data_IF_847071496925
#
_entry.id   IF_847071496925
#
_cell.length_a   1.000
_cell.length_b   1.000
_cell.length_c   1.000
_cell.angle_alpha   90.00
_cell.angle_beta   90.00
_cell.angle_gamma   90.00
#
_symmetry.space_group_name_H-M   'P 1'
#
loop_
_entity.id
_entity.type
_entity.pdbx_description
1 polymer ?
#
# COMPACT_ATOMS: atom_id res chain seq x y z
N UNK A 1 8.77 33.53 0.86
CA UNK A 1 8.05 32.64 1.02
C UNK A 1 8.35 31.13 1.87
N UNK A 2 7.76 31.52 2.89
CA UNK A 2 7.54 29.87 4.16
C UNK A 2 7.38 28.76 3.18
N UNK A 3 8.31 27.92 3.15
CA UNK A 3 8.17 26.58 2.13
C UNK A 3 7.12 26.11 3.61
N UNK A 4 5.69 25.66 3.18
CA UNK A 4 5.22 24.60 4.34
C UNK A 4 5.60 23.13 4.71
N UNK A 5 6.13 23.05 5.63
CA UNK A 5 6.59 21.38 5.44
C UNK A 5 5.69 20.55 5.06
N UNK A 6 5.78 19.82 4.61
CA UNK A 6 4.86 18.80 4.25
C UNK A 6 4.39 17.99 5.35
N UNK A 7 3.20 18.24 5.67
CA UNK A 7 2.36 17.08 7.37
C UNK A 7 3.02 15.91 7.03
N UNK A 8 3.65 15.25 8.18
CA UNK A 8 3.48 13.73 7.86
C UNK A 8 2.70 13.19 7.20
N UNK A 9 2.65 11.87 6.81
CA UNK A 9 1.22 10.72 5.99
C UNK A 9 1.21 10.38 7.30
N UNK A 10 -0.09 10.31 7.66
CA UNK A 10 -0.81 9.67 8.61
C UNK A 10 -0.50 8.08 8.25
N UNK A 11 -0.72 7.06 8.84
CA UNK A 11 -0.54 5.51 8.91
C UNK A 11 -1.79 5.57 8.63
N UNK A 12 -2.53 4.93 7.16
CA UNK A 12 -3.68 4.39 6.71
C UNK A 12 -4.48 3.85 7.80
N UNK A 13 -3.73 2.83 8.53
CA UNK A 13 -4.66 2.64 9.60
C UNK A 13 -4.89 2.42 10.98
N UNK A 14 -5.46 2.60 12.24
CA UNK A 14 -5.10 2.15 13.73
C UNK A 14 -5.04 0.54 13.73
N UNK A 15 -4.99 0.62 15.14
CA UNK A 15 -4.31 -0.80 15.38
C UNK A 15 -5.47 -2.14 15.37
N UNK A 16 -6.85 -1.07 15.47
CA UNK A 16 -8.25 -1.71 15.24
C UNK A 16 -8.71 -1.84 13.80
N UNK A 17 -8.19 -1.16 13.44
CA UNK A 17 -8.58 -1.56 12.06
C UNK A 17 -7.72 -2.95 11.29
N UNK A 18 -6.40 -2.73 11.51
CA UNK A 18 -5.59 -3.95 11.66
C UNK A 18 -6.16 -5.26 11.72
N UNK A 19 -6.82 -5.35 13.40
CA UNK A 19 -7.41 -6.65 13.87
C UNK A 19 -8.53 -6.56 13.12
N UNK A 20 -9.39 -5.58 13.17
CA UNK A 20 -10.76 -6.28 12.20
C UNK A 20 -10.61 -6.76 10.67
N UNK A 21 -9.39 -6.30 9.97
CA UNK A 21 -8.96 -6.98 9.00
C UNK A 21 -8.42 -8.02 9.10
N UNK A 22 -7.63 -8.64 9.95
CA UNK A 22 -7.03 -10.08 10.60
C UNK A 22 -8.11 -11.00 10.87
N UNK A 23 -9.17 -10.68 11.75
CA UNK A 23 -10.19 -11.27 12.19
C UNK A 23 -11.52 -11.62 10.95
N UNK A 24 -11.82 -10.93 10.01
CA UNK A 24 -12.19 -10.74 8.90
C UNK A 24 -11.86 -11.71 7.92
N UNK A 25 -10.67 -11.47 7.83
CA UNK A 25 -9.62 -12.14 6.65
C UNK A 25 -9.59 -13.46 7.13
N UNK A 26 -9.74 -14.16 8.35
CA UNK A 26 -9.56 -15.09 8.83
C UNK A 26 -10.92 -16.25 9.22
N UNK A 27 -11.99 -15.42 8.91
CA UNK A 27 -13.41 -15.51 8.17
C UNK A 27 -13.41 -16.06 10.00
N UNK A 28 -13.28 -14.95 11.27
CA UNK A 28 -14.08 -15.10 12.74
C UNK A 28 -14.81 -14.11 13.02
N UNK A 29 -15.69 -14.51 13.32
CA UNK A 29 -16.85 -13.52 14.21
C UNK A 29 -16.51 -13.02 15.32
N UNK A 30 -17.19 -11.76 15.52
CA UNK A 30 -16.25 -10.62 16.92
C UNK A 30 -16.48 -11.76 18.62
N UNK A 31 -17.85 -12.05 18.66
CA UNK A 31 -17.73 -12.92 19.89
C UNK A 31 -16.99 -14.17 20.05
N UNK A 32 -16.37 -15.05 18.70
CA UNK A 32 -15.37 -15.99 18.80
C UNK A 32 -14.35 -15.28 19.09
N UNK A 33 -13.80 -14.24 18.55
CA UNK A 33 -12.61 -13.41 19.28
C UNK A 33 -12.33 -12.86 20.51
N UNK A 34 -13.73 -12.69 20.62
CA UNK A 34 -13.85 -11.85 22.38
C UNK A 34 -13.27 -13.41 23.25
N UNK A 35 -14.26 -14.64 23.31
CA UNK A 35 -14.24 -15.59 24.06
C UNK A 35 -12.81 -16.11 23.85
N UNK A 36 -11.87 -16.03 22.55
CA UNK A 36 -10.50 -16.75 22.63
C UNK A 36 -10.02 -15.76 23.10
N UNK A 37 -9.84 -14.57 23.10
CA UNK A 37 -9.11 -13.74 23.57
C UNK A 37 -9.51 -13.07 25.26
N UNK A 38 -10.11 -14.07 25.55
CA UNK A 38 -10.31 -13.66 27.19
C UNK A 38 -11.22 -12.17 27.18
N UNK A 39 -11.73 -11.24 26.10
CA UNK A 39 -12.23 -10.11 26.58
C UNK A 39 -13.72 -10.41 26.67
N UNK A 40 -13.96 -8.90 27.70
CA UNK A 40 -15.57 -8.87 27.38
C UNK A 40 -15.86 -8.04 25.76
N UNK A 41 -17.41 -8.27 25.30
CA UNK A 41 -17.71 -7.85 24.53
C UNK A 41 -18.03 -6.12 24.54
N UNK A 42 -18.46 -5.97 25.80
CA UNK A 42 -18.10 -4.19 25.97
C UNK A 42 -16.90 -3.72 26.15
N UNK A 43 -15.47 -4.35 26.30
CA UNK A 43 -14.20 -4.13 26.56
C UNK A 43 -13.69 -4.08 25.10
N UNK A 44 -13.94 -5.12 24.13
CA UNK A 44 -13.80 -5.05 22.81
C UNK A 44 -14.97 -3.64 22.18
N UNK A 45 -15.55 -3.22 22.25
CA UNK A 45 -16.53 -2.03 21.84
C UNK A 45 -16.22 -0.84 22.51
N UNK A 46 -14.98 -0.71 23.81
CA UNK A 46 -14.38 0.66 24.00
C UNK A 46 -13.02 0.62 23.26
N UNK A 47 -12.48 -0.18 23.16
CA UNK A 47 -11.01 -0.56 22.21
C UNK A 47 -11.69 0.18 20.97
N UNK A 48 -12.60 -0.69 20.19
CA UNK A 48 -12.87 -0.15 18.95
C UNK A 48 -13.53 1.86 18.75
N UNK A 49 -13.72 2.03 20.20
CA UNK A 49 -13.64 3.44 20.19
C UNK A 49 -12.63 4.30 20.45
N UNK A 50 -11.91 3.66 20.52
CA UNK A 50 -10.18 4.51 20.57
C UNK A 50 -9.47 4.03 21.99
N UNK A 51 -10.33 3.51 22.83
CA UNK A 51 -9.70 3.05 24.28
C UNK A 51 -8.63 2.21 23.88
N UNK A 52 -7.13 2.77 24.61
CA UNK A 52 -5.77 1.94 24.95
C UNK A 52 -5.94 0.87 25.74
N UNK A 53 -6.12 -0.14 25.64
CA UNK A 53 -5.88 -1.62 26.79
C UNK A 53 -5.19 -2.31 25.66
N UNK A 54 -3.69 -2.35 26.57
CA UNK A 54 -2.98 -3.41 25.99
C UNK A 54 -3.45 -4.68 26.44
N UNK A 55 -4.23 -5.28 27.46
CA UNK A 55 -4.80 -6.67 27.73
C UNK A 55 -5.43 -6.92 26.34
N UNK A 56 -6.39 -5.77 26.24
CA UNK A 56 -6.88 -6.35 24.97
C UNK A 56 -6.33 -6.70 23.49
N UNK A 57 -5.04 -5.56 23.20
CA UNK A 57 -4.27 -6.31 22.49
C UNK A 57 -3.32 -6.88 22.39
N UNK A 58 -2.88 -7.78 23.19
CA UNK A 58 -2.11 -8.90 23.39
C UNK A 58 -3.03 -9.73 23.04
N UNK A 59 -4.56 -10.00 24.20
CA UNK A 59 -5.34 -10.90 24.17
C UNK A 59 -5.85 -11.19 22.06
N UNK A 60 -6.34 -10.31 21.87
CA UNK A 60 -6.23 -10.01 20.20
C UNK A 60 -5.30 -10.72 19.20
N UNK A 61 -3.97 -10.08 19.25
CA UNK A 61 -2.93 -10.56 18.92
C UNK A 61 -2.54 -12.09 18.67
N UNK A 62 -2.43 -12.69 20.27
CA UNK A 62 -2.20 -14.11 20.58
C UNK A 62 -3.42 -15.01 19.80
N UNK A 63 -4.83 -14.10 19.62
CA UNK A 63 -5.80 -15.25 18.49
C UNK A 63 -5.98 -15.34 17.30
N UNK A 64 -5.15 -13.86 16.74
CA UNK A 64 -5.07 -13.50 15.43
C UNK A 64 -4.01 -13.71 14.41
N UNK A 65 -3.06 -14.49 15.99
CA UNK A 65 -1.49 -14.71 15.35
C UNK A 65 -0.63 -13.69 14.55
N UNK A 66 -1.00 -12.37 15.02
CA UNK A 66 -0.16 -11.07 15.36
C UNK A 66 0.69 -10.73 16.16
N UNK A 67 1.77 -9.93 15.56
CA UNK A 67 2.62 -9.69 16.73
C UNK A 67 2.38 -8.87 18.39
N UNK A 68 2.33 -9.25 18.94
CA UNK A 68 1.78 -8.73 20.40
C UNK A 68 2.55 -7.48 20.92
N UNK A 69 3.65 -7.32 20.68
CA UNK A 69 4.71 -6.30 21.08
C UNK A 69 4.44 -5.57 20.10
N UNK A 70 4.26 -5.61 18.52
CA UNK A 70 4.10 -4.93 17.00
C UNK A 70 2.71 -4.02 17.75
N UNK A 71 2.06 -4.89 18.15
CA UNK A 71 0.23 -4.44 18.07
C UNK A 71 0.05 -3.88 18.85
N UNK A 72 0.89 -3.55 20.28
CA UNK A 72 1.08 -2.63 21.49
C UNK A 72 1.77 -1.13 20.98
N UNK A 73 2.37 -1.44 20.47
CA UNK A 73 3.14 -0.24 19.94
C UNK A 73 2.66 0.66 19.18
N UNK A 74 2.17 0.07 18.14
CA UNK A 74 0.99 0.39 16.92
C UNK A 74 0.02 1.44 17.66
N UNK A 75 -0.80 0.98 19.10
CA UNK A 75 -1.78 1.24 19.93
C UNK A 75 -1.07 2.36 20.67
N UNK A 76 0.30 2.35 21.04
CA UNK A 76 0.45 3.80 21.91
C UNK A 76 0.83 4.61 20.64
N UNK A 77 1.18 4.11 19.70
CA UNK A 77 1.94 5.37 18.64
C UNK A 77 3.16 5.71 18.56
N UNK A 78 3.50 4.25 19.15
CA UNK A 78 5.19 4.20 18.93
C UNK A 78 5.77 3.59 17.72
N UNK A 79 4.91 3.81 16.59
CA UNK A 79 4.80 2.57 15.22
C UNK A 79 5.61 4.06 14.40
N UNK A 80 6.57 4.66 13.54
CA UNK A 80 7.74 5.12 13.49
C UNK A 80 7.98 5.13 12.01
N UNK A 81 7.63 4.54 11.07
CA UNK A 81 8.57 4.61 9.52
C UNK A 81 9.41 4.98 9.77
N UNK A 82 10.99 4.81 8.71
CA UNK A 82 11.88 5.96 8.31
C UNK A 82 11.26 6.67 7.42
N UNK A 83 11.71 7.89 7.49
CA UNK A 83 11.72 8.62 5.98
C UNK A 83 12.43 8.49 5.31
N UNK A 84 11.86 7.89 3.75
CA UNK A 84 12.44 7.47 2.39
C UNK A 84 12.16 8.33 1.36
N UNK A 85 12.81 9.26 1.64
CA UNK A 85 12.86 10.34 -0.53
C UNK A 85 13.71 9.35 -0.39
N UNK A 86 12.59 9.14 -1.98
CA UNK A 86 13.57 9.19 -3.51
C UNK A 86 13.25 10.08 -4.07
N UNK A 87 14.83 10.74 -5.01
CA UNK A 87 14.38 11.66 -5.60
C UNK A 87 14.33 11.62 -7.26
N UNK A 88 13.74 10.88 -7.45
CA UNK A 88 13.14 10.54 -8.68
C UNK A 88 12.04 10.01 -8.99
N UNK A 89 11.05 9.72 -7.55
CA UNK A 89 10.23 9.51 -7.26
C UNK A 89 9.10 11.37 -7.11
N UNK A 90 8.02 11.54 -7.44
CA UNK A 90 6.90 11.89 -6.71
C UNK A 90 5.91 11.17 -6.45
N UNK A 91 5.79 11.60 -5.29
CA UNK A 91 4.41 10.78 -4.27
C UNK A 91 3.31 11.98 -4.85
N UNK A 92 1.97 11.21 -5.46
CA UNK A 92 0.97 12.32 -5.63
C UNK A 92 -0.09 12.28 -4.80
N UNK A 93 -0.33 12.23 -3.19
CA UNK A 93 -1.69 12.14 -2.42
C UNK A 93 -3.05 12.87 -3.81
N UNK A 94 -4.23 11.67 -4.13
CA UNK A 94 -4.97 12.00 -4.48
C UNK A 94 -6.58 11.75 -3.34
N UNK A 95 -7.43 12.55 -3.53
CA UNK A 95 -8.27 12.38 -2.26
C UNK A 95 -9.11 11.29 -2.42
N UNK A 96 -9.55 10.64 -1.20
CA UNK A 96 -10.11 9.40 -1.27
C UNK A 96 -11.11 9.37 0.10
N UNK A 97 -12.14 10.08 0.32
CA UNK A 97 -12.84 10.16 1.71
C UNK A 97 -13.75 8.96 1.44
N UNK A 98 -13.49 8.03 3.00
CA UNK A 98 -14.17 7.15 3.05
C UNK A 98 -14.98 7.57 4.35
N UNK A 99 -16.18 6.89 4.65
CA UNK A 99 -17.22 6.73 5.56
C UNK A 99 -16.35 6.80 6.95
N UNK A 100 -15.98 7.56 7.66
CA UNK A 100 -15.43 7.93 8.66
C UNK A 100 -13.71 8.64 8.77
N UNK A 101 -13.48 8.34 7.43
CA UNK A 101 -12.36 9.01 6.87
C UNK A 101 -11.96 10.13 5.75
N UNK A 102 -13.04 11.31 6.22
CA UNK A 102 -13.12 12.34 5.57
C UNK A 102 -11.75 13.30 4.37
N UNK A 103 -10.58 12.67 5.30
CA UNK A 103 -9.28 13.16 4.80
C UNK A 103 -8.36 11.91 4.46
N UNK A 104 -9.05 10.90 3.84
CA UNK A 104 -8.43 9.79 3.33
C UNK A 104 -7.82 9.98 2.22
N UNK A 105 -6.90 9.31 1.51
CA UNK A 105 -6.03 9.56 0.24
C UNK A 105 -5.58 8.37 0.05
N UNK A 106 -5.34 7.83 -1.48
CA UNK A 106 -4.56 7.07 -2.33
C UNK A 106 -3.43 7.98 -2.95
N UNK A 107 -2.52 7.39 -2.53
CA UNK A 107 -1.37 7.16 -3.32
C UNK A 107 -1.09 6.81 -5.34
N UNK A 108 -0.85 7.65 -5.80
CA UNK A 108 -0.45 7.69 -7.29
C UNK A 108 1.48 7.86 -7.07
N UNK A 109 2.02 7.08 -8.17
CA UNK A 109 3.70 7.88 -8.39
C UNK A 109 3.65 8.16 -9.39
N UNK A 110 4.78 9.17 -9.93
CA UNK A 110 5.44 9.43 -10.82
C UNK A 110 7.22 8.94 -10.49
N UNK A 111 7.39 8.05 -11.70
CA UNK A 111 8.94 7.26 -11.26
C UNK A 111 9.42 7.89 -12.08
N UNK A 112 10.14 9.57 -12.17
CA UNK A 112 11.28 9.88 -13.20
C UNK A 112 12.18 8.74 -14.00
N UNK A 113 12.53 8.52 -15.15
CA UNK A 113 13.58 7.85 -15.79
C UNK A 113 14.94 9.01 -15.68
N UNK A 114 15.95 8.15 -15.02
CA UNK A 114 17.17 9.15 -14.84
C UNK A 114 17.74 9.23 -16.21
N UNK A 115 18.22 10.72 -16.47
CA UNK A 115 18.65 10.96 -17.32
C UNK A 115 17.56 11.30 -18.24
N UNK A 116 16.71 11.56 -18.33
CA UNK A 116 15.72 11.53 -19.15
C UNK A 116 14.48 12.45 -18.70
N UNK A 117 13.86 12.80 -19.81
CA UNK A 117 12.24 14.01 -18.99
C UNK A 117 10.90 12.77 -19.31
N UNK A 118 11.23 11.35 -19.36
CA UNK A 118 10.24 10.29 -19.87
C UNK A 118 10.12 10.19 -18.04
N UNK A 119 9.11 9.84 -17.73
CA UNK A 119 8.52 9.18 -16.83
C UNK A 119 7.56 7.86 -16.78
N UNK A 120 7.68 6.77 -15.58
CA UNK A 120 6.64 5.92 -15.73
C UNK A 120 5.67 6.26 -14.38
N UNK A 121 3.98 5.61 -14.82
CA UNK A 121 3.01 5.95 -13.37
C UNK A 121 2.97 5.22 -13.04
N UNK A 122 3.00 5.01 -11.40
CA UNK A 122 2.15 4.08 -11.18
C UNK A 122 1.14 4.18 -9.69
N UNK A 123 -0.18 3.52 -10.14
CA UNK A 123 -1.44 3.66 -10.49
C UNK A 123 -1.81 5.18 -10.73
N UNK A 124 -3.22 5.46 -10.72
CA UNK A 124 -3.90 6.84 -11.69
C UNK A 124 -4.34 7.42 -10.60
N UNK A 125 -4.37 7.26 -9.20
CA UNK A 125 -5.27 7.67 -8.25
C UNK A 125 -6.76 8.46 -8.55
N UNK A 126 -7.53 8.62 -7.27
CA UNK A 126 -9.18 8.60 -7.47
C UNK A 126 -9.59 9.81 -8.22
N UNK A 127 -8.52 11.00 -8.80
CA UNK A 127 -9.03 12.24 -9.37
C UNK A 127 -7.28 12.52 -9.99
N UNK A 128 -8.02 12.79 -11.35
CA UNK A 128 -6.72 12.98 -12.68
C UNK A 128 -5.98 14.50 -11.85
N UNK A 129 -6.58 15.51 -11.70
CA UNK A 129 -6.13 17.01 -11.40
C UNK A 129 -4.65 16.54 -10.63
N UNK A 130 -4.50 16.34 -9.56
CA UNK A 130 -3.13 16.37 -8.95
C UNK A 130 -1.97 15.45 -10.00
N UNK A 131 -2.43 14.39 -10.62
CA UNK A 131 -1.45 13.56 -11.21
C UNK A 131 -1.27 14.25 -12.35
N UNK A 132 -1.92 14.82 -13.24
CA UNK A 132 -1.60 16.19 -14.07
C UNK A 132 -1.07 17.23 -14.23
N UNK A 133 -1.32 17.71 -13.08
CA UNK A 133 -0.48 18.83 -12.54
C UNK A 133 0.99 18.58 -12.21
N UNK A 134 1.06 17.20 -11.55
CA UNK A 134 2.65 17.15 -11.30
C UNK A 134 3.31 16.70 -12.29
N UNK A 135 2.83 15.98 -13.55
CA UNK A 135 2.99 15.71 -14.87
C UNK A 135 3.48 16.97 -15.78
N UNK A 136 2.68 18.16 -15.45
CA UNK A 136 2.96 19.36 -15.76
C UNK A 136 4.00 20.46 -15.35
N UNK A 137 3.88 20.42 -14.47
CA UNK A 137 5.17 20.92 -13.24
C UNK A 137 6.40 19.93 -13.33
N UNK A 138 6.47 18.92 -13.67
CA UNK A 138 7.62 18.16 -14.21
C UNK A 138 8.26 18.24 -15.57
N UNK A 139 7.47 18.88 -16.26
CA UNK A 139 7.33 18.96 -18.02
C UNK A 139 7.99 17.38 -17.72
N UNK A 140 7.69 16.25 -17.33
CA UNK A 140 7.45 14.76 -17.86
C UNK A 140 6.60 14.40 -19.18
N UNK A 141 7.20 13.25 -19.60
CA UNK A 141 6.65 12.38 -21.07
C UNK A 141 6.12 11.10 -19.95
N UNK A 142 4.84 10.24 -20.50
CA UNK A 142 4.61 9.50 -19.41
C UNK A 142 4.54 8.09 -20.57
N UNK A 143 5.80 7.59 -20.53
CA UNK A 143 5.69 6.00 -21.09
C UNK A 143 5.10 5.00 -20.87
N UNK A 144 4.71 4.50 -19.67
CA UNK A 144 4.12 3.61 -19.18
C UNK A 144 2.96 4.32 -18.03
N UNK A 145 2.32 3.19 -17.49
CA UNK A 145 1.22 3.31 -16.76
C UNK A 145 1.28 1.80 -15.81
N UNK A 146 1.95 1.06 -14.85
CA UNK A 146 1.72 -0.26 -14.19
C UNK A 146 0.50 0.33 -13.01
N UNK A 147 -0.28 -0.23 -13.32
CA UNK A 147 -1.48 -0.55 -12.06
C UNK A 147 -1.67 -1.27 -10.86
N UNK A 148 -1.71 -1.55 -9.80
CA UNK A 148 -1.69 -2.69 -8.68
C UNK A 148 -3.02 -3.31 -8.19
N UNK A 149 -4.06 -2.62 -8.34
CA UNK A 149 -5.43 -3.23 -8.99
C UNK A 149 -6.18 -2.25 -9.20
N UNK A 150 -7.57 -2.90 -9.94
CA UNK A 150 -8.04 -1.93 -10.31
C UNK A 150 -9.72 -1.15 -9.25
N UNK A 151 -9.52 -1.04 -7.80
CA UNK A 151 -10.27 -0.13 -6.99
C UNK A 151 -10.20 1.10 -7.55
N UNK A 152 -11.76 2.02 -7.58
CA UNK A 152 -11.75 3.21 -8.13
C UNK A 152 -10.50 4.45 -7.83
N UNK A 153 -10.22 4.23 -6.40
CA UNK A 153 -9.30 5.14 -5.51
C UNK A 153 -7.63 5.00 -5.92
N UNK A 154 -7.21 3.99 -7.07
CA UNK A 154 -6.10 3.94 -8.30
C UNK A 154 -6.58 3.87 -9.39
N UNK A 155 -7.34 3.90 -9.75
CA UNK A 155 -7.62 3.88 -11.53
C UNK A 155 -8.65 4.86 -12.13
N UNK A 156 -9.44 5.48 -11.01
CA UNK A 156 -10.38 6.26 -11.29
C UNK A 156 -10.06 7.65 -12.54
N UNK A 157 -8.68 7.66 -12.30
CA UNK A 157 -8.17 9.22 -13.36
C UNK A 157 -7.72 8.67 -14.11
N UNK A 158 -7.10 7.49 -14.52
CA UNK A 158 -6.64 6.70 -15.96
C UNK A 158 -7.36 6.99 -17.04
N UNK A 159 -8.59 7.06 -17.01
CA UNK A 159 -9.17 7.75 -18.95
C UNK A 159 -8.78 9.24 -19.10
N UNK A 160 -8.93 9.73 -18.16
CA UNK A 160 -7.87 10.85 -18.35
C UNK A 160 -6.92 10.90 -18.73
N UNK A 161 -5.63 10.46 -18.21
CA UNK A 161 -4.17 10.60 -18.09
C UNK A 161 -3.80 10.04 -18.93
N UNK A 162 -4.78 8.88 -19.55
CA UNK A 162 -4.53 7.94 -20.90
C UNK A 162 -5.14 8.53 -21.97
N UNK A 163 -5.99 9.35 -22.10
CA UNK A 163 -6.40 10.25 -22.88
C UNK A 163 -5.27 11.96 -23.64
N UNK A 164 -4.79 12.07 -22.09
CA UNK A 164 -3.22 12.78 -22.75
C UNK A 164 -1.81 12.11 -22.85
N UNK A 165 -1.97 11.42 -22.70
CA UNK A 165 -0.88 10.32 -23.15
C UNK A 165 -1.32 9.07 -23.78
N UNK A 166 -1.85 8.93 -25.04
CA UNK A 166 -2.07 7.83 -26.05
C UNK A 166 -1.33 6.84 -25.84
N UNK A 167 0.13 7.46 -26.33
CA UNK A 167 1.13 6.19 -26.51
C UNK A 167 1.80 5.74 -25.36
N UNK A 168 1.30 5.93 -24.06
CA UNK A 168 1.46 5.47 -22.62
C UNK A 168 1.13 3.75 -22.60
N UNK A 169 1.84 2.80 -22.71
CA UNK A 169 1.49 1.02 -22.34
C UNK A 169 0.93 1.46 -20.88
N UNK A 170 -0.20 1.24 -20.61
CA UNK A 170 -1.08 0.63 -19.62
C UNK A 170 -1.12 -0.41 -19.34
N UNK A 171 -0.12 -1.03 -17.88
CA UNK A 171 0.04 -2.43 -17.70
C UNK A 171 -0.90 -2.72 -16.54
N UNK A 172 -1.98 -4.29 -16.54
CA UNK A 172 -2.28 -4.45 -14.57
C UNK A 172 -2.10 -6.09 -15.35
N UNK A 173 -2.41 -6.61 -13.64
CA UNK A 173 -2.92 -8.30 -14.27
C UNK A 173 -4.09 -8.59 -14.92
N UNK A 174 -4.27 -9.27 -15.78
CA UNK A 174 -5.08 -10.04 -16.73
C UNK A 174 -6.37 -10.31 -16.30
N UNK A 175 -6.29 -10.69 -14.68
CA UNK A 175 -7.68 -10.26 -13.93
C UNK A 175 -8.19 -9.41 -13.28
N UNK A 176 -7.33 -8.11 -13.41
CA UNK A 176 -8.19 -7.40 -13.36
C UNK A 176 -9.20 -6.69 -13.79
N UNK A 177 -9.23 -6.95 -15.15
CA UNK A 177 -10.04 -6.51 -16.51
C UNK A 177 -10.17 -4.73 -16.34
N UNK A 178 -9.25 -4.05 -16.56
CA UNK A 178 -9.41 -2.67 -16.69
C UNK A 178 -9.31 -2.44 -18.45
N UNK A 179 -10.20 -1.51 -18.76
CA UNK A 179 -10.34 -1.00 -19.94
C UNK A 179 -9.36 -0.52 -20.92
N UNK A 180 -8.19 0.13 -19.82
CA UNK A 180 -7.41 0.97 -20.56
C UNK A 180 -5.93 -0.17 -20.45
N UNK A 181 -5.76 -1.18 -19.93
CA UNK A 181 -5.02 -2.09 -19.70
C UNK A 181 -4.96 -2.66 -21.38
N UNK A 182 -3.60 -2.05 -21.97
CA UNK A 182 -3.37 -2.70 -23.25
C UNK A 182 -2.24 -3.30 -23.54
N UNK A 183 -1.29 -4.04 -22.23
CA UNK A 183 -0.91 -4.94 -22.24
C UNK A 183 -0.54 -5.21 -21.01
N UNK A 184 -1.46 -7.08 -20.37
CA UNK A 184 -1.62 -7.71 -19.49
C UNK A 184 -0.02 -7.97 -18.73
N UNK A 185 0.57 -7.87 -17.76
CA UNK A 185 1.52 -8.43 -17.03
C UNK A 185 1.35 -9.45 -16.10
N UNK A 186 2.44 -10.15 -15.74
CA UNK A 186 2.38 -11.69 -15.48
C UNK A 186 3.74 -11.82 -14.29
N UNK A 187 3.20 -12.30 -13.42
CA UNK A 187 4.05 -12.71 -12.03
C UNK A 187 5.36 -12.68 -12.17
N UNK A 188 6.82 -12.32 -12.38
CA UNK A 188 7.50 -12.55 -12.40
C UNK A 188 8.45 -11.74 -13.82
N UNK A 189 7.02 -11.51 -14.34
CA UNK A 189 7.40 -10.76 -15.43
C UNK A 189 8.36 -9.13 -15.55
N UNK A 190 9.59 -8.86 -16.25
CA UNK A 190 10.16 -7.69 -16.19
C UNK A 190 10.43 -6.84 -17.06
N UNK A 191 10.21 -5.96 -17.01
CA UNK A 191 10.15 -4.58 -18.07
C UNK A 191 11.16 -3.36 -17.55
N UNK A 192 12.05 -3.02 -19.07
CA UNK A 192 12.71 -2.48 -18.67
C UNK A 192 12.70 -0.68 -19.31
N UNK A 193 12.67 0.37 -18.92
CA UNK A 193 12.73 1.33 -19.27
C UNK A 193 14.24 2.54 -19.29
N UNK A 194 14.89 2.60 -20.06
CA UNK A 194 16.37 3.18 -19.36
C UNK A 194 17.07 2.02 -18.94
N UNK A 195 17.62 2.88 -17.80
CA UNK A 195 17.63 2.20 -16.49
C UNK A 195 17.03 1.47 -15.55
N UNK A 196 15.86 1.79 -15.32
CA UNK A 196 14.61 1.20 -14.42
C UNK A 196 14.76 -0.56 -15.19
N UNK A 197 14.46 -1.21 -13.88
CA UNK A 197 13.98 -2.27 -14.35
C UNK A 197 13.11 -2.76 -13.14
N UNK A 198 11.60 -3.01 -13.82
CA UNK A 198 10.63 -3.16 -13.35
C UNK A 198 10.21 -4.34 -13.04
N UNK A 199 10.26 -5.23 -12.25
CA UNK A 199 9.51 -7.13 -11.49
C UNK A 199 7.88 -6.65 -11.44
N UNK A 200 7.08 -7.59 -11.73
CA UNK A 200 6.30 -7.64 -11.16
C UNK A 200 5.90 -8.63 -10.24
N UNK A 201 5.34 -8.57 -9.00
CA UNK A 201 5.31 -9.48 -7.86
C UNK A 201 3.94 -9.78 -7.73
N UNK A 202 2.84 -10.73 -8.06
CA UNK A 202 1.36 -11.34 -8.22
C UNK A 202 1.78 -11.48 -6.24
N UNK A 203 0.89 -10.18 -5.75
CA UNK A 203 0.23 -10.44 -4.24
C UNK A 203 -1.32 -10.11 -3.95
N UNK A 204 -1.92 -11.07 -4.80
CA UNK A 204 -3.35 -11.39 -4.31
C UNK A 204 -3.92 -11.34 -2.72
N UNK A 205 -4.87 -11.14 -2.59
CA UNK A 205 -5.63 -10.67 -1.05
C UNK A 205 -6.39 -9.83 -0.92
N UNK A 206 -5.54 -8.49 -1.32
CA UNK A 206 -7.06 -7.46 -1.60
C UNK A 206 -7.63 -6.98 -2.77
N UNK A 207 -6.82 -7.36 -3.82
CA UNK A 207 -7.80 -7.82 -5.12
C UNK A 207 -7.68 -9.10 -5.89
N UNK A 208 -7.77 -9.74 -6.63
CA UNK A 208 -7.83 -10.97 -7.50
C UNK A 208 -6.46 -10.71 -8.25
N UNK A 209 -6.27 -9.85 -8.67
CA UNK A 209 -4.98 -9.43 -9.33
C UNK A 209 -3.89 -8.64 -8.71
N UNK A 210 -3.84 -8.08 -7.67
CA UNK A 210 -3.34 -7.45 -6.74
C UNK A 210 -2.15 -7.42 -7.26
N UNK A 211 -0.80 -6.85 -7.78
CA UNK A 211 0.47 -6.64 -8.62
C UNK A 211 0.90 -5.41 -7.13
N UNK A 212 2.45 -6.22 -6.77
CA UNK A 212 3.09 -5.17 -6.49
C UNK A 212 4.72 -5.10 -7.71
N UNK A 213 4.94 -4.17 -7.52
CA UNK A 213 6.21 -3.81 -9.13
C UNK A 213 7.70 -3.45 -7.77
N UNK A 214 8.50 -4.48 -7.86
CA UNK A 214 9.59 -4.01 -7.59
C UNK A 214 10.53 -3.27 -8.98
N UNK A 215 11.22 -2.24 -8.59
CA UNK A 215 12.10 -1.09 -9.30
C UNK A 215 13.42 -1.05 -8.62
N UNK A 216 14.44 -1.18 -10.10
CA UNK A 216 15.72 -1.21 -9.96
C UNK A 216 16.20 -0.03 -10.36
N UNK A 217 17.65 0.59 -10.35
CA UNK A 217 18.26 1.45 -11.24
C UNK A 217 17.60 3.08 -10.86
N UNK A 218 16.98 2.32 -9.85
CA UNK A 218 16.83 4.69 -9.12
C UNK A 218 17.80 4.36 -7.92
N UNK A 219 18.38 5.57 -7.18
CA UNK A 219 19.35 5.37 -6.02
C UNK A 219 18.79 4.27 -5.19
N UNK A 220 17.79 4.15 -4.82
CA UNK A 220 17.34 2.97 -3.99
C UNK A 220 16.66 1.82 -4.53
N UNK A 221 16.58 0.63 -4.28
CA UNK A 221 15.60 -0.35 -4.75
C UNK A 221 14.34 0.28 -4.27
N UNK A 222 13.12 0.22 -5.00
CA UNK A 222 11.88 0.19 -4.21
C UNK A 222 10.67 -0.78 -4.44
N UNK A 223 9.55 -0.69 -4.24
CA UNK A 223 8.13 -1.63 -4.26
C UNK A 223 7.22 -1.26 -3.99
N UNK A 224 6.63 -0.89 -5.08
CA UNK A 224 4.91 -0.37 -4.82
C UNK A 224 4.22 -1.34 -4.89
N UNK A 225 3.30 -1.09 -3.71
CA UNK A 225 2.41 -2.28 -2.74
C UNK A 225 1.18 -2.18 -3.15
N UNK A 226 0.54 -0.99 -3.54
CA UNK A 226 -0.74 -1.10 -3.93
C UNK A 226 -0.94 -1.40 -2.54
N UNK A 227 -2.42 -1.87 -2.18
CA UNK A 227 -3.26 -2.10 -1.49
C UNK A 227 -2.70 -3.76 -0.91
N UNK A 228 -1.59 -4.27 -1.05
CA UNK A 228 -1.24 -5.35 -0.72
C UNK A 228 -0.59 -5.07 1.20
N UNK A 229 0.05 -3.90 1.48
CA UNK A 229 0.91 -4.26 2.23
C UNK A 229 1.25 -2.03 2.54
N UNK A 230 0.67 -2.10 3.86
CA UNK A 230 0.70 -0.60 3.70
C UNK A 230 2.13 -0.40 5.11
N UNK A 231 2.16 1.00 5.75
CA UNK A 231 2.91 0.73 7.07
C UNK A 231 2.61 0.67 7.91
N UNK A 232 2.90 -0.49 8.76
CA UNK A 232 2.49 -0.96 9.81
C UNK A 232 1.26 -1.58 9.85
N UNK A 233 0.86 -1.77 8.45
CA UNK A 233 -0.04 -2.65 8.27
C UNK A 233 -0.11 -3.85 7.12
N UNK A 234 -1.44 -3.91 6.20
CA UNK A 234 -1.55 -4.66 5.65
C UNK A 234 -3.51 -4.58 4.91
N UNK A 235 -3.32 -4.49 3.45
CA UNK A 235 -4.95 -4.23 2.51
C UNK A 235 -5.24 -5.48 3.46
N UNK A 236 -7.24 -5.04 3.37
CA UNK A 236 -8.23 -6.14 3.65
C UNK A 236 -8.05 -7.52 2.77
N UNK A 237 -7.93 -8.54 2.67
CA UNK A 237 -8.41 -9.59 2.41
C UNK A 237 -9.46 -10.52 3.03
N UNK A 238 -10.61 -10.24 3.08
CA UNK A 238 -11.63 -11.17 3.61
C UNK A 238 -11.41 -12.79 3.35
N UNK A 239 -11.61 -12.95 3.81
CA UNK A 239 -11.70 -14.66 4.21
C UNK A 239 -9.65 -15.24 3.32
N UNK A 240 -9.26 -14.38 2.90
CA UNK A 240 -8.14 -14.92 2.37
C UNK A 240 -6.62 -14.27 3.09
N UNK A 241 -6.90 -14.24 4.36
CA UNK A 241 -5.74 -13.54 5.11
C UNK A 241 -4.08 -14.28 4.85
N UNK A 242 -4.51 -15.47 5.35
CA UNK A 242 -3.41 -16.71 5.05
C UNK A 242 -2.65 -16.69 3.56
N UNK A 243 -3.45 -16.21 2.29
CA UNK A 243 -2.97 -15.94 1.12
C UNK A 243 -2.22 -14.66 1.07
N UNK A 244 -3.01 -13.72 1.47
CA UNK A 244 -2.22 -12.55 1.72
C UNK A 244 -0.99 -12.57 2.36
N UNK A 245 -0.86 -12.71 3.52
CA UNK A 245 0.19 -12.71 4.44
C UNK A 245 0.92 -13.69 3.38
N UNK A 246 1.04 -14.70 2.87
CA UNK A 246 2.06 -15.58 2.58
C UNK A 246 2.22 -15.30 1.06
N UNK A 247 2.22 -14.34 0.24
CA UNK A 247 2.22 -13.28 -0.52
C UNK A 247 3.30 -12.38 -0.11
N UNK A 248 2.74 -11.59 0.93
CA UNK A 248 3.40 -10.95 1.07
C UNK A 248 4.82 -11.38 1.76
N UNK A 249 4.81 -12.53 2.28
CA UNK A 249 6.37 -12.74 2.97
C UNK A 249 7.22 -13.27 1.97
N UNK A 250 6.72 -13.95 1.11
CA UNK A 250 7.58 -14.79 0.07
C UNK A 250 7.89 -13.60 -1.21
N UNK A 251 7.66 -12.63 -1.49
CA UNK A 251 7.29 -11.70 -2.39
C UNK A 251 8.29 -10.40 -2.16
N UNK A 252 7.39 -9.93 -1.05
CA UNK A 252 8.00 -8.48 -0.69
C UNK A 252 9.10 -8.55 0.31
N UNK A 253 8.88 -9.53 1.73
CA UNK A 253 10.22 -9.70 2.19
C UNK A 253 11.22 -9.96 2.44
N UNK A 254 11.33 -10.83 1.18
CA UNK A 254 12.20 -11.21 0.62
C UNK A 254 13.20 -9.92 -0.61
N UNK A 255 12.91 -9.45 -0.19
CA UNK A 255 13.26 -8.10 -1.23
C UNK A 255 14.61 -7.85 -0.54
N UNK A 256 15.48 -6.67 -0.93
CA UNK A 256 16.70 -6.26 -0.08
C UNK A 256 15.94 -5.76 1.04
N UNK A 257 16.78 -5.63 1.86
CA UNK A 257 16.34 -5.17 3.60
C UNK A 257 16.03 -3.39 3.80
N UNK A 258 16.81 -2.90 2.89
CA UNK A 258 16.50 -1.41 2.15
C UNK A 258 16.04 -1.28 1.35
N UNK A 259 15.00 -1.96 0.35
CA UNK A 259 14.00 -1.47 -0.55
C UNK A 259 13.25 -0.50 0.03
N UNK A 260 12.55 0.54 -0.11
CA UNK A 260 11.96 1.07 0.24
C UNK A 260 10.42 0.70 -0.51
N UNK A 261 9.70 0.76 0.31
CA UNK A 261 7.64 0.21 0.46
C UNK A 261 7.31 1.83 0.10
N UNK A 262 7.01 1.79 -1.05
CA UNK A 262 5.68 3.32 -1.44
C UNK A 262 4.39 2.38 -1.64
N UNK A 263 3.29 2.40 -0.90
CA UNK A 263 2.17 1.56 -1.08
C UNK A 263 0.80 2.89 -1.36
N UNK A 264 -0.20 1.90 -1.58
CA UNK A 264 -1.48 2.90 -1.83
C UNK A 264 -2.19 3.81 -1.41
N UNK A 265 -1.94 3.59 0.17
CA UNK A 265 -2.22 4.55 1.59
C UNK A 265 -1.27 4.37 2.28
N UNK A 266 -0.96 5.68 3.03
CA UNK A 266 -0.30 6.06 3.71
C UNK A 266 1.18 5.76 3.49
N UNK A 267 2.08 6.22 4.60
CA UNK A 267 3.42 6.83 4.42
C UNK A 267 4.36 5.85 3.55
N UNK A 268 5.70 6.36 3.39
CA UNK A 268 6.26 5.09 2.70
C UNK A 268 7.24 4.24 3.80
N UNK A 269 7.64 3.22 4.23
CA UNK A 269 8.45 2.85 4.83
C UNK A 269 9.75 1.70 3.87
N UNK A 270 9.94 0.52 4.94
CA UNK A 270 10.92 -0.31 4.22
C UNK A 270 11.05 -1.64 4.42
N UNK A 271 11.88 -2.83 3.52
CA UNK A 271 11.34 -3.96 3.92
C UNK A 271 11.84 -4.24 5.38
N UNK A 272 13.07 -3.93 5.46
CA UNK A 272 13.12 -4.56 6.83
C UNK A 272 12.67 -3.78 8.53
N UNK A 273 11.79 -2.43 8.21
CA UNK A 273 11.10 -2.09 9.21
C UNK A 273 10.03 -3.02 9.24
N UNK A 274 9.16 -3.11 7.74
CA UNK A 274 8.13 -3.92 8.20
C UNK A 274 8.20 -5.25 8.82
N UNK A 275 9.01 -6.02 7.84
CA UNK A 275 9.39 -7.27 9.15
C UNK A 275 9.81 -7.24 10.14
N UNK A 276 9.92 -6.16 11.00
CA UNK A 276 10.19 -6.16 12.11
C UNK A 276 9.33 -5.72 13.17
N UNK A 277 8.33 -4.84 12.35
CA UNK A 277 7.79 -3.58 13.32
C UNK A 277 5.92 -3.83 12.95
N UNK A 278 6.05 -4.49 11.65
CA UNK A 278 4.55 -5.14 11.49
C UNK A 278 3.83 -5.77 11.85
N UNK A 279 2.96 -5.63 12.62
CA UNK A 279 2.11 -6.64 13.61
C UNK A 279 1.85 -7.86 12.86
N UNK A 280 0.92 -7.95 11.26
CA UNK A 280 0.84 -9.44 10.50
C UNK A 280 1.72 -10.15 10.09
N UNK A 281 3.36 -9.03 10.09
CA UNK A 281 4.69 -9.64 9.84
C UNK A 281 5.65 -10.16 10.87
N UNK A 282 5.66 -9.41 12.33
CA UNK A 282 6.52 -9.89 12.78
C UNK A 282 5.94 -11.38 13.21
N UNK A 283 6.99 -12.01 13.96
CA UNK A 283 6.98 -13.52 13.99
C UNK A 283 7.73 -13.53 15.57
#
# INVERSE_FOLDING_TARGET
MHEATPTPLRLEDTWMDLVEKARRGQRMDRCTLCARAGISVPGMREAERGANDEGVARGVAWVLGLGAAELVALQRGEYDPPESDIAEIVTIATPFPTPGALDGTANAYLVRIPGNVEAILVDGGSVAEPVVSAIEEKNLAIRAVFVTHTHPDHVAALPTVHSLFPEATVRCAECEKLAECMKPIQDGETVAFGPLSIRALATPGHSSGGMCYFVTGLSRPVVFTGDALFAGSVGRADGLWKEAIGAIRSKILTLPPDTVILPGHGPATTVAYEAAHNPALAR
#
